data_IF_104992842245
#
_entry.id   IF_104992842245
#
_cell.length_a   1.000
_cell.length_b   1.000
_cell.length_c   1.000
_cell.angle_alpha   90.00
_cell.angle_beta   90.00
_cell.angle_gamma   90.00
#
_symmetry.space_group_name_H-M   'P 1'
#
loop_
_entity.id
_entity.type
_entity.pdbx_description
1 polymer ?
#
# COMPACT_ATOMS: atom_id res chain seq x y z
N UNK A 1 19.98 10.10 16.52
CA UNK A 1 20.95 10.75 17.00
C UNK A 1 21.79 9.37 16.38
N UNK A 2 23.60 9.61 16.11
CA UNK A 2 24.54 8.47 16.60
C UNK A 2 25.20 8.87 17.24
N UNK A 3 25.61 7.87 18.43
CA UNK A 3 25.90 8.08 20.04
C UNK A 3 27.55 6.90 19.73
N UNK A 4 27.99 7.84 20.77
CA UNK A 4 29.96 6.83 20.64
C UNK A 4 29.16 5.65 21.96
N UNK A 5 30.61 5.29 22.25
CA UNK A 5 30.33 3.86 23.03
C UNK A 5 30.30 4.48 24.80
N UNK A 6 30.28 5.90 25.36
CA UNK A 6 30.28 6.76 26.48
C UNK A 6 28.18 6.99 26.11
N UNK A 7 27.75 7.14 25.04
CA UNK A 7 26.62 7.41 24.83
C UNK A 7 26.07 8.79 24.44
N UNK A 8 26.92 9.73 24.24
CA UNK A 8 26.99 11.04 23.80
C UNK A 8 26.56 10.95 22.82
N UNK A 9 25.79 11.95 22.35
CA UNK A 9 25.50 12.13 20.84
C UNK A 9 26.35 12.87 19.82
N UNK A 10 27.03 12.26 18.93
CA UNK A 10 28.16 12.55 18.32
C UNK A 10 27.86 12.80 16.58
N UNK A 11 26.26 12.67 16.34
CA UNK A 11 25.79 13.24 14.89
C UNK A 11 23.89 13.02 15.10
N UNK A 12 23.88 13.63 14.03
CA UNK A 12 22.47 13.49 13.61
C UNK A 12 22.25 13.26 11.99
N UNK A 13 21.44 12.30 11.61
CA UNK A 13 20.93 12.26 10.28
C UNK A 13 19.73 12.93 10.12
N UNK A 14 19.51 13.63 9.36
CA UNK A 14 18.29 14.70 9.30
C UNK A 14 17.58 13.74 7.61
N UNK A 15 16.47 13.14 7.57
CA UNK A 15 15.79 13.21 6.08
C UNK A 15 15.18 14.23 6.01
N UNK A 16 14.81 15.07 4.99
CA UNK A 16 13.53 15.91 4.57
C UNK A 16 13.03 15.02 3.32
N UNK A 17 11.90 15.20 3.96
CA UNK A 17 11.12 14.65 2.63
C UNK A 17 10.56 15.59 1.98
N UNK A 18 10.50 15.01 0.82
CA UNK A 18 10.22 16.20 -0.10
C UNK A 18 9.25 15.37 -1.25
N UNK A 19 7.96 16.47 -1.40
CA UNK A 19 6.70 16.07 -1.66
C UNK A 19 7.09 16.74 -3.53
N UNK A 20 6.38 16.18 -4.46
CA UNK A 20 6.15 16.78 -5.82
C UNK A 20 4.40 16.43 -6.40
N UNK A 21 4.07 17.69 -7.25
CA UNK A 21 2.53 18.11 -7.12
C UNK A 21 2.99 17.10 -8.68
N UNK A 22 1.42 16.82 -9.30
CA UNK A 22 1.03 16.43 -10.34
C UNK A 22 1.67 14.84 -10.51
N UNK A 23 1.77 14.16 -9.69
CA UNK A 23 3.17 12.50 -10.41
C UNK A 23 1.80 11.75 -9.87
N UNK A 24 0.75 11.97 -9.76
CA UNK A 24 -0.36 11.21 -9.66
C UNK A 24 -1.28 11.22 -11.16
N UNK A 25 -0.61 11.80 -12.31
CA UNK A 25 -1.30 11.53 -13.33
C UNK A 25 -1.20 10.21 -14.06
N UNK A 26 -0.19 9.50 -14.03
CA UNK A 26 0.08 7.90 -14.42
C UNK A 26 -0.94 7.30 -13.97
N UNK A 27 -1.72 7.55 -13.16
CA UNK A 27 -2.61 6.38 -12.49
C UNK A 27 -3.92 7.25 -12.22
N UNK A 28 -4.21 8.41 -12.80
CA UNK A 28 -5.75 9.57 -12.47
C UNK A 28 -6.73 8.47 -13.13
N UNK A 29 -6.77 7.85 -13.94
CA UNK A 29 -8.04 6.83 -14.54
C UNK A 29 -7.88 5.86 -13.38
N UNK A 30 -7.16 5.17 -12.94
CA UNK A 30 -7.63 4.59 -11.55
C UNK A 30 -8.15 5.11 -10.33
N UNK A 31 -7.47 6.14 -10.16
CA UNK A 31 -8.26 6.72 -9.30
C UNK A 31 -9.27 7.46 -9.48
N UNK A 32 -9.75 7.71 -10.85
CA UNK A 32 -11.05 7.87 -10.93
C UNK A 32 -12.17 6.97 -10.77
N UNK A 33 -12.32 5.37 -10.96
CA UNK A 33 -12.49 4.47 -10.68
C UNK A 33 -12.40 4.40 -8.79
N UNK A 34 -13.85 4.65 -8.66
CA UNK A 34 -13.70 5.02 -6.91
C UNK A 34 -14.34 3.75 -6.08
N UNK A 35 -14.48 2.80 -6.91
CA UNK A 35 -14.91 1.19 -6.22
C UNK A 35 -13.33 0.43 -5.83
N UNK A 36 -11.98 1.14 -6.32
CA UNK A 36 -10.75 -0.19 -6.24
C UNK A 36 -10.00 0.56 -5.12
N UNK A 37 -9.12 -0.21 -4.23
CA UNK A 37 -7.97 -0.69 -3.33
C UNK A 37 -6.80 -0.48 -4.28
N UNK A 38 -5.90 0.17 -3.82
CA UNK A 38 -4.79 0.34 -4.68
C UNK A 38 -3.77 0.04 -3.73
N UNK A 39 -2.65 -0.64 -4.03
CA UNK A 39 -1.46 -0.86 -3.47
C UNK A 39 -0.20 -0.55 -3.83
N UNK A 40 0.74 0.39 -3.16
CA UNK A 40 1.81 0.98 -4.34
C UNK A 40 2.99 0.00 -3.40
N UNK A 41 3.30 -0.90 -4.61
CA UNK A 41 5.00 -1.59 -4.06
C UNK A 41 6.19 -1.05 -4.49
N UNK A 42 7.02 -1.65 -4.26
CA UNK A 42 8.49 -1.02 -4.72
C UNK A 42 9.56 -0.87 -3.98
N UNK A 43 11.11 -0.79 -4.15
CA UNK A 43 12.09 -1.05 -3.19
C UNK A 43 11.91 0.33 -2.62
N UNK A 44 13.07 0.38 -0.95
CA UNK A 44 13.18 1.39 -0.98
C UNK A 44 13.78 2.44 -1.51
N UNK A 45 13.34 3.53 -1.47
CA UNK A 45 13.67 5.00 -2.04
C UNK A 45 13.15 4.61 -3.59
N UNK A 46 11.86 4.19 -4.33
CA UNK A 46 11.17 4.38 -5.25
C UNK A 46 10.09 5.36 -5.72
N UNK A 47 10.06 6.08 -4.50
CA UNK A 47 9.73 7.35 -4.70
C UNK A 47 7.81 6.72 -4.34
N UNK A 48 7.53 5.92 -3.53
CA UNK A 48 5.89 5.25 -2.87
C UNK A 48 5.54 6.51 -1.62
N UNK A 49 6.02 6.79 -0.90
CA UNK A 49 5.83 7.98 -0.07
C UNK A 49 5.64 9.21 -0.66
N UNK A 50 6.27 9.48 -1.87
CA UNK A 50 6.14 10.79 -2.25
C UNK A 50 4.52 10.78 -3.26
N UNK A 51 4.56 9.54 -3.82
CA UNK A 51 2.92 9.28 -4.82
C UNK A 51 1.89 9.36 -4.12
N UNK A 52 2.07 9.40 -2.84
CA UNK A 52 0.88 8.83 -1.54
C UNK A 52 0.41 10.20 -1.35
N UNK A 53 1.43 11.24 -0.76
CA UNK A 53 1.24 12.42 0.01
C UNK A 53 0.47 13.27 -1.93
N UNK A 54 0.64 12.75 -2.61
CA UNK A 54 0.10 13.07 -3.99
C UNK A 54 -1.36 12.84 -3.96
N UNK A 55 -1.53 11.87 -3.87
CA UNK A 55 -2.87 10.69 -3.97
C UNK A 55 -3.62 11.11 -2.80
N UNK A 56 -3.15 11.43 -1.29
CA UNK A 56 -3.84 12.05 -0.70
C UNK A 56 -4.31 13.47 -0.97
N UNK A 57 -3.55 14.12 -0.88
CA UNK A 57 -3.65 15.56 -1.38
C UNK A 57 -4.96 15.49 -2.53
N UNK A 58 -4.87 15.09 -3.62
CA UNK A 58 -5.80 15.12 -5.20
C UNK A 58 -7.16 14.68 -4.41
N UNK A 59 -7.13 12.92 -3.67
CA UNK A 59 -8.37 12.61 -2.78
C UNK A 59 -9.40 13.55 -2.04
N UNK A 60 -8.06 13.94 -1.18
CA UNK A 60 -9.20 15.18 -0.38
C UNK A 60 -9.96 16.11 -0.58
N UNK A 61 -9.75 16.69 -1.95
CA UNK A 61 -10.28 17.81 -3.00
C UNK A 61 -12.01 17.29 -2.57
N UNK A 62 -12.42 16.01 -2.83
CA UNK A 62 -13.15 15.10 -3.44
C UNK A 62 -14.05 14.66 -2.17
N UNK A 63 -13.18 13.96 -0.98
CA UNK A 63 -13.70 12.87 -0.19
C UNK A 63 -12.66 13.15 0.92
N UNK A 64 -13.67 12.97 1.98
CA UNK A 64 -13.09 12.58 3.52
C UNK A 64 -11.79 11.64 3.41
N UNK A 65 -10.75 11.87 3.01
CA UNK A 65 -9.20 11.15 3.71
C UNK A 65 -9.05 11.38 4.70
N UNK A 66 -8.62 10.28 5.34
CA UNK A 66 -7.93 10.11 6.41
C UNK A 66 -6.38 9.19 6.18
N UNK A 67 -5.08 10.26 6.31
CA UNK A 67 -3.78 9.10 6.79
C UNK A 67 -3.60 8.87 8.02
N UNK A 68 -3.50 7.39 7.92
CA UNK A 68 -3.14 6.76 9.02
C UNK A 68 -1.70 6.21 9.09
N UNK A 69 -0.92 7.49 9.80
CA UNK A 69 0.35 7.53 9.74
C UNK A 69 1.56 7.03 11.09
N UNK A 70 2.37 5.85 10.81
CA UNK A 70 2.77 4.75 12.32
C UNK A 70 3.88 5.60 11.48
N UNK A 71 5.29 5.93 11.26
CA UNK A 71 6.17 6.71 10.91
C UNK A 71 6.33 7.91 10.93
N UNK A 72 5.29 8.89 11.03
CA UNK A 72 5.43 10.43 10.91
C UNK A 72 5.75 10.42 9.26
N UNK A 73 5.92 9.59 8.56
CA UNK A 73 6.74 9.80 7.14
C UNK A 73 5.90 10.26 5.78
N UNK A 74 4.68 10.16 6.69
CA UNK A 74 3.40 10.73 5.15
C UNK A 74 3.45 12.31 5.18
N UNK A 75 3.34 12.81 6.68
CA UNK A 75 2.64 14.27 7.03
C UNK A 75 3.34 15.08 8.07
N UNK A 76 4.59 14.01 8.55
CA UNK A 76 5.56 14.69 9.66
C UNK A 76 5.63 14.49 10.89
N UNK A 77 6.38 15.02 11.73
CA UNK A 77 5.80 14.83 13.67
C UNK A 77 5.17 15.72 13.85
N UNK A 78 4.69 17.14 13.55
CA UNK A 78 4.44 18.32 14.07
C UNK A 78 2.87 17.70 14.37
N UNK A 79 2.46 18.83 15.60
CA UNK A 79 0.62 18.38 15.22
C UNK A 79 -0.31 18.81 14.54
N UNK A 80 0.33 19.88 13.67
CA UNK A 80 -0.34 19.59 12.11
C UNK A 80 0.18 18.96 11.09
N UNK A 81 -0.86 18.25 10.72
CA UNK A 81 -0.18 17.88 9.41
C UNK A 81 0.24 18.28 8.31
N UNK A 82 1.62 18.26 7.24
CA UNK A 82 2.05 18.80 6.59
C UNK A 82 1.45 19.08 5.25
N UNK A 83 1.48 20.33 4.66
CA UNK A 83 0.40 21.08 3.81
C UNK A 83 0.77 19.52 2.58
N UNK A 84 1.37 18.78 2.52
CA UNK A 84 1.52 18.08 1.30
C UNK A 84 0.44 16.65 1.12
N UNK A 85 0.10 16.27 2.14
CA UNK A 85 -1.58 15.96 2.07
C UNK A 85 -2.56 16.24 2.05
N UNK A 86 -2.56 17.89 1.50
CA UNK A 86 -3.99 18.86 1.26
C UNK A 86 -5.12 18.30 2.78
N UNK A 87 -6.03 18.58 1.90
CA UNK A 87 -7.17 18.66 3.37
C UNK A 87 -7.61 17.58 4.09
N UNK A 88 -6.47 16.48 3.66
CA UNK A 88 -6.31 15.06 4.38
C UNK A 88 -6.61 15.33 5.94
N UNK A 89 -7.40 14.33 6.65
CA UNK A 89 -6.98 14.20 8.00
C UNK A 89 -6.04 13.35 8.23
N UNK A 90 -5.24 13.41 9.67
CA UNK A 90 -3.70 12.56 9.92
C UNK A 90 -4.29 11.78 11.43
N UNK A 91 -4.15 10.35 11.21
CA UNK A 91 -4.42 10.06 12.33
C UNK A 91 -2.89 9.32 13.04
N UNK A 92 -2.08 10.28 13.68
CA UNK A 92 -0.34 9.83 14.24
C UNK A 92 -0.60 7.77 15.02
N UNK A 93 0.13 6.98 14.73
CA UNK A 93 -0.29 5.85 15.52
C UNK A 93 0.59 6.19 16.88
N UNK A 94 0.25 5.47 18.11
CA UNK A 94 1.35 5.70 18.93
C UNK A 94 2.57 4.79 18.77
N UNK A 95 2.38 3.82 18.59
CA UNK A 95 3.38 2.65 18.31
C UNK A 95 3.12 1.24 16.44
N UNK A 96 3.93 0.90 16.40
CA UNK A 96 3.23 -0.18 15.47
C UNK A 96 2.37 -0.77 15.73
N UNK A 97 2.56 -1.94 16.98
CA UNK A 97 1.45 -2.73 17.03
C UNK A 97 0.02 -2.46 17.16
N UNK A 98 0.06 -0.90 17.36
CA UNK A 98 -1.27 -0.08 17.80
C UNK A 98 -2.21 0.32 16.24
N UNK A 99 -1.32 0.02 15.43
CA UNK A 99 -1.65 0.52 14.06
C UNK A 99 -3.02 0.04 13.43
N UNK A 100 -3.35 -1.53 13.36
CA UNK A 100 -4.26 -1.98 13.05
C UNK A 100 -5.53 -1.58 13.94
N UNK A 101 -5.09 -1.54 15.33
CA UNK A 101 -6.41 -0.95 16.14
C UNK A 101 -7.13 0.73 16.08
N UNK A 102 -6.03 1.58 15.14
CA UNK A 102 -6.23 2.94 14.74
C UNK A 102 -6.72 3.03 13.78
N UNK A 103 -6.21 2.00 12.58
CA UNK A 103 -7.07 1.76 11.95
C UNK A 103 -8.67 1.32 11.72
N UNK A 104 -9.25 0.79 12.69
CA UNK A 104 -10.31 0.13 12.76
C UNK A 104 -11.06 1.60 14.09
N UNK A 105 -9.85 1.90 14.58
CA UNK A 105 -11.00 3.67 15.36
C UNK A 105 -11.31 4.36 14.07
N UNK A 106 -10.14 4.80 12.78
CA UNK A 106 -10.63 5.91 11.79
C UNK A 106 -11.87 5.38 11.40
N UNK A 107 -12.20 4.29 10.88
CA UNK A 107 -13.29 3.69 10.16
C UNK A 107 -14.92 4.34 11.36
N UNK A 108 -14.45 3.49 12.56
CA UNK A 108 -15.74 4.18 13.53
C UNK A 108 -15.84 5.48 13.94
N UNK A 109 -15.18 6.55 14.33
CA UNK A 109 -14.92 7.71 14.66
C UNK A 109 -15.04 8.60 13.75
N UNK A 110 -14.16 8.29 12.52
CA UNK A 110 -13.92 9.42 11.75
C UNK A 110 -14.86 9.48 10.16
N UNK A 111 -15.49 8.19 10.04
CA UNK A 111 -16.07 8.10 8.47
C UNK A 111 -15.15 8.45 7.40
N UNK A 112 -14.33 8.07 7.47
CA UNK A 112 -13.57 8.00 6.17
C UNK A 112 -14.16 7.83 4.76
N UNK A 113 -13.90 8.34 3.80
CA UNK A 113 -14.45 7.69 2.68
C UNK A 113 -13.12 6.87 1.94
N UNK A 114 -11.88 7.77 1.94
CA UNK A 114 -10.68 7.09 1.75
C UNK A 114 -9.59 7.29 3.40
N UNK A 115 -9.35 5.76 3.30
CA UNK A 115 -8.00 5.72 4.49
C UNK A 115 -6.38 5.24 3.57
N UNK A 116 -5.60 6.29 3.68
CA UNK A 116 -4.23 5.99 3.64
C UNK A 116 -3.69 5.09 4.09
N UNK A 117 -2.65 4.47 4.05
CA UNK A 117 -1.67 3.79 5.26
C UNK A 117 -0.39 3.95 4.31
N UNK A 118 0.62 3.61 5.37
CA UNK A 118 1.86 4.08 4.90
C UNK A 118 2.68 2.29 4.68
N UNK A 119 2.00 1.89 5.43
CA UNK A 119 2.82 0.09 5.73
C UNK A 119 1.51 -0.59 5.62
N UNK A 120 1.61 -1.73 5.05
CA UNK A 120 1.28 -3.14 6.04
C UNK A 120 1.91 -4.11 5.87
N UNK A 121 2.22 -4.82 6.87
CA UNK A 121 3.11 -5.71 6.64
C UNK A 121 3.15 -7.02 7.67
N UNK A 122 2.38 -6.80 8.99
CA UNK A 122 1.58 -7.53 10.07
C UNK A 122 0.26 -8.26 9.93
N UNK A 123 0.16 -9.44 10.16
CA UNK A 123 -1.46 -10.85 9.84
C UNK A 123 -2.44 -9.37 10.47
N UNK A 124 -2.32 -9.01 11.70
CA UNK A 124 -3.40 -7.47 12.49
C UNK A 124 -3.62 -6.75 11.67
N UNK A 125 -2.94 -6.16 10.91
CA UNK A 125 -2.97 -5.06 9.73
C UNK A 125 -3.92 -5.63 9.03
N UNK A 126 -3.23 -6.54 8.34
CA UNK A 126 -4.33 -7.08 6.65
C UNK A 126 -5.72 -7.73 7.47
N UNK A 127 -5.87 -7.98 8.52
CA UNK A 127 -7.14 -8.26 9.16
C UNK A 127 -7.75 -7.01 9.34
N UNK A 128 -7.32 -6.21 10.21
CA UNK A 128 -7.81 -4.90 10.03
C UNK A 128 -8.37 -3.85 8.72
N UNK A 129 -7.30 -4.13 7.74
CA UNK A 129 -7.46 -3.98 6.41
C UNK A 129 -8.98 -4.53 5.99
N UNK A 130 -8.99 -5.68 6.21
CA UNK A 130 -10.48 -6.53 5.79
C UNK A 130 -11.42 -6.08 5.98
N UNK A 131 -11.41 -5.53 7.38
CA UNK A 131 -12.35 -5.14 8.24
C UNK A 131 -13.04 -3.63 7.67
N UNK A 132 -12.25 -3.08 7.81
CA UNK A 132 -11.96 -1.53 6.95
C UNK A 132 -12.93 -1.39 5.51
N UNK A 133 -11.82 -2.57 4.72
CA UNK A 133 -12.80 -2.64 3.52
C UNK A 133 -14.57 -2.85 3.74
N UNK A 134 -14.72 -4.14 4.22
CA UNK A 134 -15.93 -4.65 4.44
C UNK A 134 -17.00 -3.07 4.77
N UNK A 135 -16.62 -2.42 5.42
CA UNK A 135 -17.01 -1.26 5.90
C UNK A 135 -17.62 -0.05 5.26
N UNK A 136 -17.04 -0.52 3.62
CA UNK A 136 -17.38 0.59 2.77
C UNK A 136 -16.25 1.72 2.45
N UNK A 137 -15.05 1.39 3.40
CA UNK A 137 -14.01 2.59 2.68
C UNK A 137 -13.05 2.17 1.79
N UNK A 138 -12.77 3.07 1.13
CA UNK A 138 -11.59 2.64 0.38
C UNK A 138 -10.74 2.80 0.73
N UNK A 139 -9.66 2.17 0.48
CA UNK A 139 -7.93 1.75 1.26
C UNK A 139 -7.10 2.16 0.02
N UNK A 140 -6.25 3.54 -0.10
CA UNK A 140 -5.09 3.57 -0.60
C UNK A 140 -3.97 3.00 0.27
N UNK A 141 -3.46 2.08 -0.10
CA UNK A 141 -2.36 1.85 0.61
C UNK A 141 -0.94 2.06 0.06
N UNK A 142 0.26 2.25 0.53
CA UNK A 142 1.56 2.16 0.69
C UNK A 142 2.12 1.09 1.29
N UNK A 143 3.06 0.76 0.37
CA UNK A 143 4.48 0.41 1.25
C UNK A 143 4.05 -1.09 2.11
N UNK A 144 5.48 -1.93 0.98
CA UNK A 144 6.05 -3.56 2.07
C UNK A 144 4.87 -4.60 2.67
N UNK A 145 4.53 -5.00 1.26
CA UNK A 145 4.61 -6.68 1.64
C UNK A 145 5.84 -6.88 1.99
N UNK A 146 6.41 -6.75 3.13
CA UNK A 146 7.41 -7.76 3.85
C UNK A 146 6.91 -9.18 4.00
N UNK A 147 6.99 -10.20 3.13
CA UNK A 147 6.36 -11.49 3.16
C UNK A 147 5.49 -12.05 4.30
N UNK A 148 4.23 -11.80 4.25
CA UNK A 148 3.31 -12.33 4.85
C UNK A 148 3.06 -13.04 4.19
N UNK A 149 3.68 -14.45 4.20
CA UNK A 149 3.78 -15.85 4.51
C UNK A 149 2.77 -16.30 4.37
N UNK A 150 1.58 -16.01 3.20
CA UNK A 150 -0.07 -16.84 3.20
C UNK A 150 0.25 -18.19 3.53
N UNK A 151 -0.53 -18.23 5.09
CA UNK A 151 -0.98 -19.43 5.13
C UNK A 151 -0.39 -20.64 5.94
N UNK A 152 0.14 -20.59 7.23
CA UNK A 152 1.10 -21.55 7.50
C UNK A 152 -0.19 -21.67 8.96
N UNK A 153 -0.80 -21.18 9.02
CA UNK A 153 -2.20 -21.86 10.26
C UNK A 153 -3.08 -22.37 9.29
N UNK A 154 -3.98 -22.79 8.37
CA UNK A 154 -4.62 -23.18 7.27
C UNK A 154 -3.97 -24.52 6.85
N UNK A 155 -2.81 -24.64 6.45
CA UNK A 155 -2.16 -25.73 5.93
C UNK A 155 -1.76 -26.66 7.15
N UNK A 156 -1.35 -26.86 8.30
CA UNK A 156 -1.27 -27.05 10.10
C UNK A 156 -2.10 -27.90 10.61
N UNK A 157 -4.07 -27.21 10.26
CA UNK A 157 -4.86 -27.55 10.54
C UNK A 157 -5.32 -28.62 9.64
N UNK A 158 -4.87 -28.84 8.41
CA UNK A 158 -5.34 -29.87 7.38
C UNK A 158 -4.74 -31.22 7.27
N UNK A 159 -3.21 -30.60 7.82
CA UNK A 159 -2.25 -31.96 7.92
C UNK A 159 -2.57 -33.17 8.96
N UNK A 160 -3.21 -32.52 10.30
CA UNK A 160 -3.64 -33.25 11.10
C UNK A 160 -5.07 -34.23 11.13
N UNK A 161 -5.66 -34.18 9.86
CA UNK A 161 -6.92 -34.84 9.31
C UNK A 161 -6.73 -35.52 8.39
N UNK A 162 -5.98 -35.85 7.95
CA UNK A 162 -5.33 -37.16 6.66
C UNK A 162 -4.14 -38.01 6.98
N UNK A 163 -4.30 -38.97 7.88
CA UNK A 163 -3.71 -39.83 8.27
C UNK A 163 -4.28 -40.95 6.98
N UNK A 164 -4.19 -41.02 5.48
CA UNK A 164 -4.74 -42.29 4.99
C UNK A 164 -4.64 -42.05 3.61
N UNK A 165 -3.94 -41.92 2.67
CA UNK A 165 -4.16 -42.17 1.49
C UNK A 165 -3.72 -41.05 0.50
N UNK A 166 -2.60 -41.53 -0.50
CA UNK A 166 -2.33 -40.48 -1.85
C UNK A 166 -1.98 -39.25 -1.37
N UNK A 167 -0.71 -38.95 -1.82
CA UNK A 167 -0.14 -37.48 -1.88
C UNK A 167 -0.38 -37.01 -3.39
N UNK A 168 -1.84 -36.26 -2.86
CA UNK A 168 -2.28 -34.52 -3.77
C UNK A 168 -1.31 -33.74 -3.37
N UNK A 169 -0.64 -33.58 -4.85
CA UNK A 169 0.07 -31.79 -5.19
C UNK A 169 -0.98 -30.84 -4.08
N UNK A 170 -0.28 -30.12 -2.76
CA UNK A 170 -0.79 -28.91 -2.01
C UNK A 170 -1.16 -28.14 -3.44
N UNK A 171 -1.48 -27.92 -3.71
CA UNK A 171 -2.34 -26.50 -4.69
C UNK A 171 -2.50 -25.38 -3.70
N UNK A 172 -1.30 -24.07 -3.77
CA UNK A 172 -1.64 -23.23 -2.99
C UNK A 172 -2.32 -22.56 -3.69
N UNK A 173 -3.74 -22.36 -2.67
CA UNK A 173 -5.32 -21.66 -2.91
C UNK A 173 -5.19 -20.38 -2.45
N UNK A 174 -5.87 -19.00 -3.21
CA UNK A 174 -5.56 -18.37 -2.18
C UNK A 174 -6.81 -18.45 -1.06
N UNK A 175 -6.81 -17.63 0.04
CA UNK A 175 -7.63 -17.08 1.26
C UNK A 175 -8.83 -16.32 1.28
N UNK A 176 -9.09 -16.09 -0.06
CA UNK A 176 -9.81 -15.40 -0.22
C UNK A 176 -10.20 -13.41 -0.95
N UNK A 177 -10.79 -13.39 -1.14
CA UNK A 177 -10.96 -11.80 -2.32
C UNK A 177 -9.70 -10.66 -1.51
N UNK A 178 -9.38 -10.76 -2.60
CA UNK A 178 -7.86 -9.56 -2.56
C UNK A 178 -8.18 -8.66 -2.01
N UNK A 179 -8.06 -7.93 -0.83
CA UNK A 179 -7.45 -6.54 -0.42
C UNK A 179 -7.80 -5.20 -1.19
N UNK A 180 -6.77 -5.45 -2.18
CA UNK A 180 -6.15 -4.41 -3.31
C UNK A 180 -6.99 -4.86 -4.16
N UNK A 181 -7.44 -4.42 -4.98
CA UNK A 181 -7.67 -4.82 -6.75
C UNK A 181 -6.84 -4.67 -7.77
N UNK A 182 -5.90 -2.99 -7.57
CA UNK A 182 -4.84 -2.64 -8.46
C UNK A 182 -3.88 -2.72 -7.86
N UNK A 183 -2.86 -3.38 -8.44
CA UNK A 183 -1.02 -2.83 -7.76
C UNK A 183 -0.37 -2.02 -8.59
N UNK A 184 -0.04 -0.86 -8.10
CA UNK A 184 0.84 -0.39 -9.09
C UNK A 184 2.22 -0.49 -8.30
N UNK A 185 3.23 -0.82 -9.01
CA UNK A 185 4.60 -0.99 -8.90
C UNK A 185 5.81 0.43 -9.30
N UNK A 186 6.43 0.60 -8.34
CA UNK A 186 7.45 1.42 -8.84
C UNK A 186 8.84 1.42 -8.29
N UNK A 187 9.65 1.65 -9.44
CA UNK A 187 11.06 0.80 -9.10
C UNK A 187 12.01 2.21 -9.16
N UNK A 188 13.23 1.56 -8.63
CA UNK A 188 13.91 2.83 -7.94
C UNK A 188 15.02 3.53 -9.46
N UNK A 189 15.19 4.58 -9.65
CA UNK A 189 15.31 5.24 -10.93
C UNK A 189 15.07 5.29 -12.09
N UNK A 190 13.39 4.94 -11.73
CA UNK A 190 12.47 4.86 -13.21
C UNK A 190 10.93 5.53 -12.46
N UNK A 191 11.11 6.98 -12.44
CA UNK A 191 9.98 7.81 -11.32
C UNK A 191 9.01 7.86 -12.60
N UNK A 192 9.30 8.25 -13.74
CA UNK A 192 8.28 8.37 -14.96
C UNK A 192 7.68 7.57 -15.40
N UNK A 193 8.26 5.90 -14.79
CA UNK A 193 7.26 4.61 -15.33
C UNK A 193 7.05 3.48 -14.32
N UNK A 194 5.66 3.36 -14.38
CA UNK A 194 5.14 2.68 -13.09
C UNK A 194 4.66 1.08 -14.12
N UNK A 195 4.41 0.27 -13.66
CA UNK A 195 3.77 -1.14 -13.93
C UNK A 195 2.35 -1.27 -12.80
N UNK A 196 1.00 -1.34 -13.90
CA UNK A 196 0.56 -1.08 -13.19
C UNK A 196 -0.61 -2.60 -13.49
N UNK A 197 -1.35 -3.43 -12.50
CA UNK A 197 -1.59 -4.75 -12.75
C UNK A 197 -3.25 -4.43 -12.10
N UNK A 198 -4.40 -4.22 -13.35
CA UNK A 198 -5.30 -4.05 -13.12
C UNK A 198 -6.31 -4.88 -12.16
N UNK A 199 -5.97 -6.08 -11.60
CA UNK A 199 -6.57 -7.07 -11.31
C UNK A 199 -5.19 -7.97 -10.45
N UNK A 200 -5.41 -7.29 -9.82
CA UNK A 200 -4.09 -8.52 -8.33
C UNK A 200 -5.20 -9.98 -8.49
N UNK A 201 -6.43 -10.26 -8.27
CA UNK A 201 -6.65 -11.32 -8.47
C UNK A 201 -6.62 -12.44 -9.21
N UNK A 202 -6.26 -11.66 -11.08
CA UNK A 202 -5.76 -12.80 -12.00
C UNK A 202 -4.89 -12.59 -11.73
N UNK A 203 -4.13 -11.81 -11.50
CA UNK A 203 -2.31 -11.78 -11.63
C UNK A 203 -1.91 -12.77 -10.36
N UNK A 204 -2.57 -12.85 -9.02
CA UNK A 204 -1.85 -14.12 -7.94
C UNK A 204 -2.66 -15.45 -8.31
N UNK A 205 -3.48 -15.79 -9.38
CA UNK A 205 -4.55 -17.07 -9.65
C UNK A 205 -3.22 -17.80 -10.69
N UNK A 206 -2.85 -16.71 -11.69
CA UNK A 206 -1.78 -16.99 -12.34
C UNK A 206 -0.67 -17.18 -12.08
N UNK A 207 0.05 -16.34 -10.92
CA UNK A 207 1.25 -17.05 -10.46
C UNK A 207 1.15 -17.95 -9.70
N UNK A 208 0.03 -18.54 -9.29
CA UNK A 208 -0.38 -19.88 -8.73
C UNK A 208 -0.26 -20.96 -9.35
N UNK A 209 -0.47 -20.15 -10.63
CA UNK A 209 -0.73 -22.11 -11.68
C UNK A 209 0.36 -21.59 -12.29
N UNK A 210 1.49 -20.65 -12.31
CA UNK A 210 2.84 -20.79 -13.11
C UNK A 210 2.22 -20.39 -14.26
N UNK A 211 1.67 -19.28 -14.88
CA UNK A 211 0.92 -19.18 -15.78
C UNK A 211 1.22 -17.72 -16.21
N UNK A 212 1.69 -16.71 -17.60
CA UNK A 212 1.69 -15.44 -17.17
C UNK A 212 0.51 -14.41 -17.05
N UNK A 213 0.35 -13.09 -16.32
CA UNK A 213 -0.28 -12.57 -16.37
C UNK A 213 -0.13 -11.03 -16.93
N UNK A 214 -1.16 -10.43 -17.40
CA UNK A 214 -1.27 -9.22 -18.13
C UNK A 214 -0.58 -7.97 -17.04
N UNK A 215 -0.21 -7.05 -17.55
CA UNK A 215 0.10 -5.39 -16.97
C UNK A 215 0.74 -4.55 -17.61
N UNK A 216 0.19 -3.19 -17.59
CA UNK A 216 0.66 -2.15 -18.12
C UNK A 216 1.65 -1.20 -17.92
N UNK A 217 2.60 -1.23 -18.78
CA UNK A 217 3.93 -0.15 -18.22
C UNK A 217 3.35 1.09 -18.33
N UNK A 218 3.11 2.09 -18.06
CA UNK A 218 3.07 3.28 -18.21
C UNK A 218 4.06 4.56 -18.22
N UNK A 219 4.12 5.15 -19.06
CA UNK A 219 5.66 6.35 -19.23
C UNK A 219 4.68 7.32 -19.09
N UNK A 220 5.30 8.47 -18.58
CA UNK A 220 4.98 9.61 -18.52
C UNK A 220 5.86 10.52 -19.91
N UNK A 221 4.67 11.81 -20.07
CA UNK A 221 5.17 12.39 -21.67
C UNK A 221 6.25 13.19 -20.98
N UNK A 222 6.81 13.68 -22.05
CA UNK A 222 7.81 14.57 -21.74
C UNK A 222 7.15 15.97 -21.17
N UNK A 223 5.81 16.62 -21.59
CA UNK A 223 5.58 17.57 -20.83
C UNK A 223 4.26 17.19 -19.84
N UNK A 224 4.42 16.07 -19.12
CA UNK A 224 3.96 15.87 -17.64
C UNK A 224 2.47 15.34 -17.36
N UNK A 225 2.28 16.15 -18.90
CA UNK A 225 0.01 16.05 -18.73
C UNK A 225 -0.49 14.70 -19.56
N UNK A 226 0.26 13.71 -19.83
CA UNK A 226 -0.08 12.69 -20.16
C UNK A 226 0.76 11.10 -20.32
N UNK A 227 0.19 10.21 -20.59
CA UNK A 227 1.47 8.96 -20.47
C UNK A 227 0.97 8.22 -22.18
N UNK A 228 1.62 7.60 -22.13
CA UNK A 228 1.77 6.58 -22.98
C UNK A 228 1.44 4.80 -22.50
N UNK A 229 1.29 4.08 -22.34
CA UNK A 229 0.96 3.03 -22.13
C UNK A 229 1.23 1.69 -23.20
N UNK A 230 1.98 0.24 -22.50
CA UNK A 230 2.01 -0.98 -23.54
C UNK A 230 1.81 -1.76 -22.26
N UNK A 231 1.46 -2.86 -23.01
CA UNK A 231 1.29 -3.70 -22.22
C UNK A 231 1.98 -5.14 -22.64
N UNK A 232 2.44 -5.95 -20.93
CA UNK A 232 3.17 -7.05 -21.05
C UNK A 232 2.55 -8.19 -20.62
N UNK A 233 2.95 -9.29 -20.78
CA UNK A 233 3.21 -10.43 -19.86
C UNK A 233 4.29 -10.36 -19.06
N UNK A 234 3.70 -11.26 -17.66
CA UNK A 234 5.21 -11.30 -16.97
C UNK A 234 4.26 -12.78 -16.49
#
# INVERSE_FOLDING_TARGET
AVRNRSNEIIGLTIRVGRYIEGNASLIADVLAKEDKNILFLGEPGCGKTTIVREVSRQLANKYNVCVVDTSNEIAGDGNIPHMCVGLARRMMVPSLDKQAAVMVQVVQNHTPEVMVIDEIGRPNEVEAARTCKQRGVRIGLVGGIQNVTLSDKTAREQQQKNDGDSLRKIVAERGGAPIFEVIVELRRGQYDTWRIISNAADAVDAILSNTDYETQVRTRTADGNAFLFSTEKL
#
